data_IF_825457579946
#
_entry.id   IF_825457579946
#
_cell.length_a   1.000
_cell.length_b   1.000
_cell.length_c   1.000
_cell.angle_alpha   90.00
_cell.angle_beta   90.00
_cell.angle_gamma   90.00
#
_symmetry.space_group_name_H-M   'P 1'
#
loop_
_entity.id
_entity.type
_entity.pdbx_description
1 polymer ?
#
# COMPACT_ATOMS: atom_id res chain seq x y z
N UNK A 1 -1.91 12.59 -20.82
CA UNK A 1 -1.12 12.14 -19.84
C UNK A 1 0.06 13.32 -19.41
N UNK A 2 -0.26 14.05 -18.60
CA UNK A 2 0.89 15.01 -18.19
C UNK A 2 2.00 14.47 -17.44
N UNK A 3 2.96 14.73 -18.00
CA UNK A 3 4.41 14.17 -17.41
C UNK A 3 4.99 15.24 -16.28
N UNK A 4 4.14 15.18 -15.49
CA UNK A 4 4.61 15.71 -13.81
C UNK A 4 5.03 14.75 -13.13
N UNK A 5 6.28 15.29 -12.51
CA UNK A 5 7.21 14.78 -11.29
C UNK A 5 6.12 14.28 -9.97
N UNK A 6 5.04 13.81 -10.18
CA UNK A 6 4.63 13.46 -9.24
C UNK A 6 5.55 11.70 -8.55
N UNK A 7 6.46 11.70 -7.81
CA UNK A 7 6.86 10.51 -7.18
C UNK A 7 5.97 10.04 -6.27
N UNK A 8 6.04 8.89 -6.16
CA UNK A 8 5.55 7.79 -5.31
C UNK A 8 6.62 8.24 -3.60
N UNK A 9 5.54 8.03 -2.64
CA UNK A 9 5.93 8.60 -1.56
C UNK A 9 5.94 7.31 -1.30
N UNK A 10 6.87 7.52 0.21
CA UNK A 10 7.53 6.25 0.80
C UNK A 10 7.46 4.69 0.24
N UNK A 11 8.04 4.65 -0.81
CA UNK A 11 8.58 3.59 -1.56
C UNK A 11 9.71 2.38 -0.91
N UNK A 12 10.11 1.42 -0.71
CA UNK A 12 11.13 0.93 0.37
C UNK A 12 12.18 0.18 -1.01
N UNK A 13 13.02 0.07 -0.33
CA UNK A 13 14.29 -0.37 -1.25
C UNK A 13 15.03 -1.42 -0.06
N UNK A 14 14.40 -2.93 -0.63
CA UNK A 14 15.64 -4.13 0.04
C UNK A 14 16.37 -4.52 -0.84
N UNK A 15 17.54 -4.69 0.17
CA UNK A 15 18.55 -5.68 -0.49
C UNK A 15 18.27 -6.96 -0.14
N UNK A 16 18.03 -7.86 -0.89
CA UNK A 16 17.88 -9.75 -0.68
C UNK A 16 19.68 -10.10 -1.10
N UNK A 17 20.12 -10.76 0.09
CA UNK A 17 21.65 -11.79 -0.29
C UNK A 17 21.47 -12.85 -0.55
N UNK A 18 21.62 -12.83 -1.99
CA UNK A 18 21.87 -14.58 -2.15
C UNK A 18 23.14 -15.33 -1.96
N UNK A 19 22.98 -16.42 -1.99
CA UNK A 19 24.22 -16.94 -1.20
C UNK A 19 25.47 -17.03 -2.31
N UNK A 20 24.87 -16.92 -3.45
CA UNK A 20 25.34 -17.87 -4.39
C UNK A 20 25.76 -16.55 -5.54
N UNK A 21 24.67 -15.69 -5.92
CA UNK A 21 25.24 -14.66 -6.92
C UNK A 21 25.47 -13.05 -6.56
N UNK A 22 25.71 -13.13 -5.26
CA UNK A 22 25.23 -11.67 -4.96
C UNK A 22 24.04 -11.40 -4.53
N UNK A 23 23.88 -9.92 -4.34
CA UNK A 23 22.56 -9.50 -3.24
C UNK A 23 21.86 -8.61 -4.59
N UNK A 24 20.12 -9.08 -4.71
CA UNK A 24 19.55 -8.02 -5.85
C UNK A 24 18.27 -7.12 -4.77
N UNK A 25 18.16 -5.90 -5.46
CA UNK A 25 17.50 -4.68 -4.90
C UNK A 25 16.21 -4.52 -5.22
N UNK A 26 15.06 -5.12 -4.44
CA UNK A 26 14.13 -5.19 -4.46
C UNK A 26 13.29 -3.71 -4.46
N UNK A 27 12.55 -3.04 -5.25
CA UNK A 27 11.38 -2.14 -5.15
C UNK A 27 9.72 -2.00 -4.44
N UNK A 28 9.64 -1.49 -3.39
CA UNK A 28 8.33 -1.63 -3.21
C UNK A 28 7.49 -0.42 -2.90
N UNK A 29 5.96 -0.46 -4.15
CA UNK A 29 5.08 1.30 -4.62
C UNK A 29 4.46 1.08 -3.35
N UNK A 30 4.11 2.41 -3.02
CA UNK A 30 3.23 2.58 -2.59
C UNK A 30 1.82 3.87 -2.76
N UNK A 31 1.67 4.97 -2.44
CA UNK A 31 0.75 5.84 -3.19
C UNK A 31 1.58 6.93 -4.43
N UNK A 32 0.96 7.54 -4.71
CA UNK A 32 1.33 8.29 -5.99
C UNK A 32 1.13 9.73 -5.00
N UNK A 33 1.73 10.62 -4.77
CA UNK A 33 0.81 11.83 -3.89
C UNK A 33 0.36 12.16 -4.31
N UNK A 34 -1.34 13.04 -3.85
CA UNK A 34 -2.10 13.60 -4.19
C UNK A 34 -2.58 14.50 -3.38
N UNK A 35 -3.21 15.47 -3.95
CA UNK A 35 -3.63 16.89 -2.88
C UNK A 35 -5.18 17.14 -3.11
N UNK A 36 -5.44 17.79 -2.05
CA UNK A 36 -6.92 18.67 -2.39
C UNK A 36 -6.86 19.59 -3.29
N UNK A 37 -8.75 19.35 -3.46
CA UNK A 37 -9.27 20.27 -4.41
C UNK A 37 -9.09 21.95 -3.77
N UNK A 38 -8.34 22.32 -5.35
CA UNK A 38 -7.95 24.02 -5.01
C UNK A 38 -6.89 23.87 -4.31
N UNK A 39 -5.61 23.06 -3.54
CA UNK A 39 -4.60 23.16 -3.19
C UNK A 39 -3.59 23.64 -3.77
N UNK A 40 -3.20 23.07 -5.44
CA UNK A 40 -1.96 23.33 -6.10
C UNK A 40 -2.54 23.05 -7.77
N UNK A 41 -1.67 23.63 -8.76
CA UNK A 41 -1.81 23.66 -10.00
C UNK A 41 -1.98 22.31 -10.18
N UNK A 42 -2.75 22.29 -11.14
CA UNK A 42 -3.16 20.67 -11.50
C UNK A 42 -4.37 19.90 -10.43
N UNK A 43 -4.78 20.79 -9.47
CA UNK A 43 -6.00 19.90 -8.93
C UNK A 43 -6.86 21.25 -8.50
N UNK A 44 -7.31 22.16 -9.39
CA UNK A 44 -7.48 23.65 -9.10
C UNK A 44 -9.09 23.07 -9.75
N UNK A 45 -9.86 23.83 -9.33
CA UNK A 45 -11.68 23.31 -10.36
C UNK A 45 -11.87 23.29 -11.50
N UNK A 46 -10.94 24.26 -11.97
CA UNK A 46 -11.32 24.41 -13.19
C UNK A 46 -9.94 23.42 -14.25
N UNK A 47 -8.77 23.22 -13.41
CA UNK A 47 -7.88 22.02 -13.92
C UNK A 47 -8.85 20.34 -14.11
N UNK A 48 -9.89 20.58 -12.69
CA UNK A 48 -10.26 18.74 -12.76
C UNK A 48 -11.94 18.99 -13.56
N UNK A 49 -11.98 20.21 -14.21
CA UNK A 49 -13.98 20.22 -14.47
C UNK A 49 -13.50 19.14 -15.79
N UNK A 50 -12.41 19.18 -16.44
CA UNK A 50 -12.36 18.09 -17.56
C UNK A 50 -12.19 16.61 -17.73
N UNK A 51 -11.66 16.65 -16.32
CA UNK A 51 -11.28 15.19 -16.04
C UNK A 51 -12.39 14.11 -15.54
N UNK A 52 -12.47 12.84 -16.00
CA UNK A 52 -13.42 11.59 -16.01
C UNK A 52 -12.40 11.73 -14.32
N UNK A 53 -13.88 11.70 -13.75
CA UNK A 53 -14.30 10.65 -12.35
C UNK A 53 -14.14 9.81 -12.46
N UNK A 54 -12.89 8.40 -12.02
CA UNK A 54 -12.79 6.73 -12.66
C UNK A 54 -13.05 6.46 -11.14
N UNK A 55 -13.27 7.07 -9.91
CA UNK A 55 -13.41 6.50 -8.51
C UNK A 55 -13.68 7.84 -7.87
N UNK A 56 -14.57 6.94 -6.49
CA UNK A 56 -15.05 7.79 -5.59
C UNK A 56 -14.53 6.99 -4.39
N UNK A 57 -14.15 7.28 -3.19
CA UNK A 57 -14.05 5.97 -2.26
C UNK A 57 -14.22 7.38 -0.80
N UNK A 58 -14.46 6.21 0.02
CA UNK A 58 -14.35 6.91 1.64
C UNK A 58 -13.16 7.76 1.91
N UNK A 59 -12.61 8.47 2.57
CA UNK A 59 -11.47 8.62 2.78
C UNK A 59 -11.62 8.68 4.57
N UNK A 60 -10.88 7.33 4.38
CA UNK A 60 -10.77 6.57 6.17
C UNK A 60 -9.34 7.43 6.82
N UNK A 61 -9.70 7.49 7.77
CA UNK A 61 -8.94 8.78 8.81
C UNK A 61 -8.35 7.58 9.36
N UNK A 62 -6.85 7.15 9.24
CA UNK A 62 -6.38 6.31 10.07
C UNK A 62 -4.57 6.48 9.56
N UNK A 63 -3.89 5.16 9.68
CA UNK A 63 -2.52 5.45 8.82
C UNK A 63 -2.44 4.23 7.68
N UNK A 64 -1.82 5.08 6.69
CA UNK A 64 -1.23 4.00 5.57
C UNK A 64 -0.39 2.99 5.82
N UNK A 65 -0.66 1.69 5.25
CA UNK A 65 0.37 0.21 5.69
C UNK A 65 0.46 -0.06 4.12
N UNK A 66 1.60 -0.77 4.27
CA UNK A 66 1.78 -1.66 2.83
C UNK A 66 2.81 -2.39 3.78
N UNK A 67 2.04 -4.12 3.41
CA UNK A 67 3.06 -5.04 3.72
C UNK A 67 4.07 -4.95 2.85
N UNK A 68 5.32 -6.19 3.09
CA UNK A 68 6.23 -6.45 2.62
C UNK A 68 6.54 -7.97 2.83
N UNK A 69 6.86 -9.00 1.89
CA UNK A 69 7.60 -10.00 2.20
C UNK A 69 9.19 -9.86 2.98
N UNK A 70 9.36 -10.47 3.43
CA UNK A 70 11.17 -10.98 4.42
C UNK A 70 11.84 -11.94 4.04
N UNK A 71 10.98 -12.68 2.75
CA UNK A 71 11.76 -13.97 2.08
C UNK A 71 10.93 -14.04 1.22
N UNK A 72 11.75 -14.80 -0.07
CA UNK A 72 11.37 -15.14 -1.51
C UNK A 72 10.07 -15.94 -1.42
N UNK A 73 8.99 -15.33 -1.55
CA UNK A 73 7.67 -15.99 -2.01
C UNK A 73 7.80 -17.45 -2.55
N UNK A 74 8.91 -17.82 -3.69
CA UNK A 74 8.77 -19.15 -4.35
C UNK A 74 10.04 -19.70 -4.01
N UNK A 75 10.37 -20.10 -2.91
CA UNK A 75 11.86 -20.56 -2.37
C UNK A 75 10.92 -21.67 -1.32
N UNK A 76 9.77 -22.20 -1.25
CA UNK A 76 9.35 -22.71 -0.33
C UNK A 76 9.63 -22.95 0.92
N UNK A 77 10.18 -21.71 1.16
CA UNK A 77 10.58 -21.64 3.06
C UNK A 77 9.01 -20.82 3.28
N UNK A 78 9.29 -20.30 4.76
CA UNK A 78 8.25 -19.69 5.33
C UNK A 78 7.92 -18.19 4.87
N UNK A 79 7.32 -17.53 4.03
CA UNK A 79 7.14 -16.24 3.87
C UNK A 79 6.86 -15.13 4.92
N UNK A 80 8.03 -14.23 5.53
CA UNK A 80 7.61 -13.95 7.10
C UNK A 80 7.22 -12.61 6.03
N UNK A 81 5.76 -12.05 6.40
CA UNK A 81 5.22 -11.00 6.27
C UNK A 81 5.19 -9.56 7.07
N UNK A 82 5.94 -8.25 6.72
CA UNK A 82 5.47 -7.30 7.56
C UNK A 82 5.04 -5.84 7.23
N UNK A 83 4.49 -5.53 7.69
CA UNK A 83 3.90 -4.00 7.83
C UNK A 83 4.85 -3.17 8.18
N UNK A 84 4.75 -2.38 6.94
CA UNK A 84 5.17 -0.88 7.36
C UNK A 84 4.40 0.14 7.27
N UNK A 85 4.74 1.50 7.72
CA UNK A 85 4.08 2.56 7.96
C UNK A 85 4.56 3.41 6.69
N UNK A 86 3.87 4.73 6.51
CA UNK A 86 4.40 5.70 5.59
C UNK A 86 5.88 5.59 5.27
N UNK A 87 6.83 5.30 6.81
CA UNK A 87 8.19 5.71 6.71
C UNK A 87 9.02 4.71 7.38
N UNK A 88 8.35 3.93 8.10
CA UNK A 88 8.77 2.90 9.43
C UNK A 88 8.08 1.75 9.39
N UNK A 89 8.99 0.67 9.45
CA UNK A 89 8.39 -0.99 10.24
C UNK A 89 8.19 -1.28 11.53
N UNK A 90 8.61 0.10 12.09
CA UNK A 90 8.92 -0.06 14.03
C UNK A 90 7.89 0.97 14.24
N UNK A 91 7.16 1.74 13.44
CA UNK A 91 5.89 2.50 14.00
C UNK A 91 4.63 1.68 14.59
N UNK A 92 4.21 2.14 15.53
CA UNK A 92 3.32 1.40 16.28
C UNK A 92 2.31 1.34 15.60
N UNK A 93 2.30 1.78 14.55
CA UNK A 93 0.87 1.32 13.61
C UNK A 93 1.33 0.13 12.62
N UNK A 94 2.09 0.35 12.31
CA UNK A 94 3.11 -1.15 11.49
C UNK A 94 3.04 -2.26 12.64
N UNK A 95 3.60 -1.99 13.40
CA UNK A 95 3.45 -3.24 14.79
C UNK A 95 2.11 -3.77 14.48
N UNK A 96 1.01 -2.80 14.82
CA UNK A 96 -0.14 -3.19 15.05
C UNK A 96 -1.29 -3.77 14.04
N UNK A 97 -0.51 -3.44 12.40
CA UNK A 97 -1.09 -3.91 11.16
C UNK A 97 -0.23 -5.26 11.17
N UNK A 98 1.12 -5.44 11.72
CA UNK A 98 1.40 -6.70 11.91
C UNK A 98 0.73 -7.50 12.10
N UNK A 99 0.58 -7.70 13.76
CA UNK A 99 -0.09 -8.29 14.41
C UNK A 99 -1.32 -8.75 13.72
N UNK A 100 -2.49 -7.74 13.71
CA UNK A 100 -3.42 -7.86 12.53
C UNK A 100 -2.81 -9.01 11.73
N UNK A 101 -1.98 -8.95 10.29
CA UNK A 101 -1.81 -10.25 9.79
C UNK A 101 -1.54 -11.18 10.47
N UNK A 102 -0.78 -11.11 11.07
CA UNK A 102 0.05 -12.72 12.02
C UNK A 102 -1.16 -13.01 12.17
N UNK A 103 -2.15 -12.45 12.91
CA UNK A 103 -3.17 -13.35 13.24
C UNK A 103 -4.86 -13.71 12.37
N UNK A 104 -4.29 -13.46 11.02
CA UNK A 104 -5.60 -13.03 10.09
C UNK A 104 -4.90 -14.05 8.37
N UNK A 105 -4.99 -15.70 8.84
CA UNK A 105 -4.34 -16.26 7.55
C UNK A 105 -5.44 -16.07 6.38
N UNK A 106 -6.53 -15.67 5.88
CA UNK A 106 -6.89 -15.42 4.54
C UNK A 106 -6.43 -14.31 4.60
N UNK A 107 -6.06 -13.03 5.27
CA UNK A 107 -5.25 -11.82 5.07
C UNK A 107 -3.70 -12.28 4.67
N UNK A 108 -2.85 -13.16 5.39
CA UNK A 108 -1.59 -13.53 4.66
C UNK A 108 -1.89 -14.39 3.15
N UNK A 109 -2.75 -14.98 3.08
CA UNK A 109 -3.16 -15.75 1.67
C UNK A 109 -2.94 -14.54 0.79
N UNK A 110 -4.25 -14.12 1.21
CA UNK A 110 -4.35 -12.59 -0.36
C UNK A 110 -3.18 -12.02 -0.39
N UNK A 111 -2.56 -11.43 0.77
CA UNK A 111 -1.00 -10.80 0.74
C UNK A 111 0.10 -11.74 -0.46
N UNK A 112 0.04 -13.07 0.14
CA UNK A 112 1.02 -13.80 -0.81
C UNK A 112 0.31 -14.19 -2.56
N UNK A 113 -0.75 -14.10 -2.50
CA UNK A 113 -1.25 -13.99 -3.86
C UNK A 113 -0.84 -12.61 -4.61
N UNK A 114 -0.86 -11.86 -3.93
CA UNK A 114 -0.63 -10.40 -4.55
C UNK A 114 1.08 -10.51 -4.91
N UNK A 115 1.70 -10.86 -3.89
CA UNK A 115 3.21 -10.94 -4.22
C UNK A 115 3.55 -11.89 -5.00
N UNK A 116 2.93 -12.68 -5.31
CA UNK A 116 3.07 -13.31 -6.72
C UNK A 116 2.85 -13.08 -7.64
N UNK A 117 2.25 -12.26 -7.86
CA UNK A 117 1.20 -11.62 -9.06
C UNK A 117 1.70 -10.06 -9.38
N UNK A 118 3.28 -9.96 -8.13
CA UNK A 118 3.97 -8.57 -8.42
C UNK A 118 3.15 -7.31 -8.21
N UNK A 119 1.70 -7.21 -7.03
CA UNK A 119 0.81 -6.38 -6.79
C UNK A 119 1.07 -6.06 -5.84
N UNK A 120 1.00 -4.82 -5.70
CA UNK A 120 1.02 -3.77 -4.42
C UNK A 120 -0.40 -3.54 -3.83
N UNK A 121 -0.90 -4.29 -2.79
CA UNK A 121 -1.77 -4.31 -1.60
C UNK A 121 -1.18 -3.18 -0.86
N UNK A 122 -2.23 -1.70 -0.75
CA UNK A 122 -1.89 -1.03 0.18
C UNK A 122 -3.53 -0.67 1.17
N UNK A 123 -3.04 -0.26 2.38
CA UNK A 123 -4.18 -0.29 3.14
C UNK A 123 -4.19 0.79 4.03
N UNK A 124 -5.67 0.86 4.79
CA UNK A 124 -5.41 1.86 5.55
C UNK A 124 -5.40 1.51 7.05
N UNK A 125 -4.92 1.50 7.96
CA UNK A 125 -4.75 1.00 9.46
C UNK A 125 -6.06 2.08 10.23
N UNK A 126 -7.03 1.42 10.77
CA UNK A 126 -8.16 2.67 11.45
C UNK A 126 -8.49 1.39 12.79
N UNK A 127 -8.27 2.24 13.70
CA UNK A 127 -8.38 1.83 15.23
C UNK A 127 -8.52 2.61 16.00
N UNK A 128 -9.53 2.15 17.30
CA UNK A 128 -9.49 3.00 18.49
C UNK A 128 -8.33 3.68 19.56
N UNK A 129 -7.35 3.31 19.11
CA UNK A 129 -5.91 3.32 19.66
C UNK A 129 -5.20 4.45 18.54
N UNK A 130 -5.09 4.42 17.30
CA UNK A 130 -5.30 5.16 16.24
C UNK A 130 -5.98 6.14 15.83
N UNK A 131 -6.74 6.56 16.57
CA UNK A 131 -7.54 7.49 16.42
C UNK A 131 -6.93 9.11 16.02
N UNK A 132 -7.49 9.79 14.74
CA UNK A 132 -6.91 10.74 14.08
C UNK A 132 -7.56 11.94 14.76
N UNK A 133 -9.02 11.91 13.91
CA UNK A 133 -10.24 12.88 14.14
C UNK A 133 -11.33 11.58 14.64
N UNK A 134 -11.66 10.73 13.16
CA UNK A 134 -12.90 9.91 13.18
C UNK A 134 -12.58 9.16 14.38
N UNK A 135 -13.60 8.60 15.25
CA UNK A 135 -13.38 7.53 16.07
C UNK A 135 -14.14 6.36 15.35
N UNK A 136 -13.43 4.92 15.66
CA UNK A 136 -13.76 3.72 15.45
C UNK A 136 -13.69 3.10 16.67
N UNK A 137 -14.71 1.89 16.34
CA UNK A 137 -14.64 1.28 17.13
C UNK A 137 -14.20 -0.15 17.52
N UNK A 138 -13.43 -0.60 16.47
CA UNK A 138 -12.52 -1.67 16.07
C UNK A 138 -11.53 -1.14 15.42
N UNK A 139 -10.05 -2.28 15.67
CA UNK A 139 -9.10 -2.01 14.90
C UNK A 139 -9.04 -3.04 13.34
N UNK A 140 -9.16 -2.12 12.07
CA UNK A 140 -9.42 -2.82 11.09
C UNK A 140 -8.20 -2.03 10.18
N UNK A 141 -7.89 -3.13 9.07
CA UNK A 141 -7.34 -2.69 7.83
C UNK A 141 -8.55 -2.56 6.54
N UNK A 142 -8.31 -1.49 5.77
CA UNK A 142 -8.89 -0.78 4.85
C UNK A 142 -8.49 -1.03 3.87
N UNK A 143 -8.51 -1.88 2.74
CA UNK A 143 -8.03 -1.96 1.19
C UNK A 143 -8.28 -0.11 0.47
N UNK A 144 -7.32 0.15 0.17
CA UNK A 144 -7.24 1.25 -0.25
C UNK A 144 -7.13 0.99 -2.11
N UNK A 145 -6.26 0.56 -2.31
CA UNK A 145 -5.59 0.21 -3.49
C UNK A 145 -4.84 -0.79 -3.90
N UNK A 146 -5.21 -1.54 -4.88
CA UNK A 146 -4.02 -2.69 -5.91
C UNK A 146 -3.60 -1.86 -6.62
N UNK A 147 -2.00 -2.00 -6.41
CA UNK A 147 -1.29 -1.34 -8.07
C UNK A 147 -0.04 -2.59 -8.48
N UNK A 148 0.07 -2.25 -9.83
CA UNK A 148 1.56 -2.90 -10.03
C UNK A 148 2.26 -2.71 -9.65
N UNK A 149 3.26 -3.38 -8.98
CA UNK A 149 4.67 -2.83 -9.10
C UNK A 149 5.67 -3.07 -9.66
N UNK A 150 5.39 -2.86 -11.01
CA UNK A 150 6.24 -3.32 -12.18
C UNK A 150 6.05 -1.71 -12.93
N UNK A 151 4.70 -1.63 -13.17
CA UNK A 151 4.16 -0.44 -13.73
C UNK A 151 3.35 0.60 -13.11
N UNK A 152 3.08 0.82 -11.98
CA UNK A 152 2.83 1.58 -11.16
C UNK A 152 0.98 1.92 -11.26
N UNK A 153 0.86 1.25 -11.98
CA UNK A 153 -0.49 1.17 -12.64
C UNK A 153 -2.00 1.10 -11.28
N UNK A 154 -2.58 2.06 -11.27
CA UNK A 154 -3.91 1.48 -10.09
C UNK A 154 -4.98 0.28 -10.98
N UNK A 155 -5.38 -0.76 -10.25
CA UNK A 155 -6.29 -1.63 -10.73
C UNK A 155 -7.57 -1.00 -9.92
N UNK A 156 -8.89 -1.14 -10.71
CA UNK A 156 -10.19 -0.54 -10.75
C UNK A 156 -10.67 -1.43 -10.20
N UNK A 157 -11.90 -1.35 -9.18
CA UNK A 157 -12.60 -2.45 -8.21
C UNK A 157 -13.04 -3.71 -9.23
N UNK A 158 -13.78 -3.39 -10.58
CA UNK A 158 -13.79 -4.29 -11.35
C UNK A 158 -13.16 -5.22 -11.55
N UNK A 159 -11.49 -4.66 -11.71
CA UNK A 159 -10.20 -6.03 -12.05
C UNK A 159 -9.64 -6.20 -10.64
N UNK A 160 -10.64 -6.13 -9.62
CA UNK A 160 -9.78 -6.95 -8.20
C UNK A 160 -10.84 -7.73 -7.93
N UNK A 161 -11.82 -8.66 -8.46
CA UNK A 161 -12.87 -9.35 -8.43
C UNK A 161 -12.57 -10.38 -9.29
N UNK A 162 -11.73 -10.77 -10.11
CA UNK A 162 -11.31 -11.72 -10.30
C UNK A 162 -10.27 -12.36 -10.55
#
# INVERSE_FOLDING_TARGET
MVRGRCRCEGFVIRYQQDEEEGGSWERYLLLNKFFNVGETKNWLVDDLSSQKIVRIQDKSDGSIIRFIPFSRVNKGGDVRIRAKSKMSFESPQATMATEVCDNCPPLQAFLLDAFRRKLAAVFELVSPDNQIVVPYASTNLVLLHIRSEETGAYFTAEQTKE
#
